data_IF_616214529292
#
_entry.id   IF_616214529292
#
_cell.length_a   1.000
_cell.length_b   1.000
_cell.length_c   1.000
_cell.angle_alpha   90.00
_cell.angle_beta   90.00
_cell.angle_gamma   90.00
#
_symmetry.space_group_name_H-M   'P 1'
#
loop_
_entity.id
_entity.type
_entity.pdbx_description
1 polymer ?
#
# COMPACT_ATOMS: atom_id res chain seq x y z
N UNK A 1 23.01 -3.96 4.15
CA UNK A 1 21.75 -4.12 4.21
C UNK A 1 20.94 -3.36 5.44
N UNK A 2 19.70 -3.09 4.80
CA UNK A 2 18.72 -2.07 5.56
C UNK A 2 17.02 -1.88 5.00
N UNK A 3 16.42 -1.81 5.60
CA UNK A 3 14.92 -1.11 5.55
C UNK A 3 14.54 -0.28 5.78
N UNK A 4 13.99 0.73 4.88
CA UNK A 4 13.89 2.03 4.38
C UNK A 4 11.64 1.75 4.44
N UNK A 5 11.44 2.47 4.80
CA UNK A 5 9.91 2.76 5.31
C UNK A 5 9.55 3.98 4.86
N UNK A 6 8.29 4.08 4.25
CA UNK A 6 7.98 5.07 3.60
C UNK A 6 6.02 5.24 3.82
N UNK A 7 6.38 6.47 4.84
CA UNK A 7 4.63 6.27 4.73
C UNK A 7 3.94 7.16 4.00
N UNK A 8 2.42 7.07 3.56
CA UNK A 8 1.97 7.15 2.48
C UNK A 8 0.81 7.67 3.36
N UNK A 9 0.55 9.30 3.41
CA UNK A 9 -0.97 9.61 4.01
C UNK A 9 -2.47 9.30 2.55
N UNK A 10 -2.57 8.55 3.28
CA UNK A 10 -4.15 8.15 2.89
C UNK A 10 -5.67 8.42 3.36
N UNK A 11 -6.90 9.27 2.94
CA UNK A 11 -7.96 9.33 3.57
C UNK A 11 -7.27 10.66 4.26
N UNK A 12 -8.15 10.43 5.17
CA UNK A 12 -8.09 12.08 6.68
C UNK A 12 -7.13 11.83 7.27
N UNK A 13 -6.83 10.27 7.80
CA UNK A 13 -6.27 9.89 9.23
C UNK A 13 -5.47 8.51 8.46
N UNK A 14 -5.43 8.19 7.90
CA UNK A 14 -4.59 6.58 7.58
C UNK A 14 -3.65 6.65 6.66
N UNK A 15 -2.55 5.75 7.14
CA UNK A 15 -1.35 5.74 6.67
C UNK A 15 -1.43 4.35 5.45
N UNK A 16 -1.36 4.30 4.41
CA UNK A 16 -0.11 2.86 3.63
C UNK A 16 1.63 2.89 4.17
N UNK A 17 2.01 1.86 3.82
CA UNK A 17 3.14 2.09 4.24
C UNK A 17 4.17 1.35 3.01
N UNK A 18 5.19 2.12 2.11
CA UNK A 18 5.84 1.57 1.45
C UNK A 18 7.33 1.29 2.00
N UNK A 19 7.66 -0.55 2.03
CA UNK A 19 8.53 -0.94 3.02
C UNK A 19 9.57 -1.54 1.36
N UNK A 20 10.68 -1.26 1.46
CA UNK A 20 12.07 -1.46 0.64
C UNK A 20 13.10 -2.01 1.68
N UNK A 21 13.33 -3.05 1.07
CA UNK A 21 14.85 -3.70 1.03
C UNK A 21 15.29 -2.89 0.11
N UNK A 22 16.82 -1.91 0.42
CA UNK A 22 17.38 -1.44 0.48
C UNK A 22 18.91 -2.21 -0.73
N UNK A 23 18.85 -3.35 -0.02
CA UNK A 23 19.87 -4.30 -0.75
C UNK A 23 19.17 -4.44 -1.96
N UNK A 24 18.27 -4.57 -1.80
CA UNK A 24 17.38 -5.84 -3.50
C UNK A 24 16.44 -4.89 -4.45
N UNK A 25 16.18 -3.60 -3.81
CA UNK A 25 15.08 -2.54 -4.64
C UNK A 25 13.76 -3.18 -4.78
N UNK A 26 13.32 -4.46 -3.70
CA UNK A 26 12.42 -4.86 -3.52
C UNK A 26 11.23 -4.12 -2.64
N UNK A 27 10.56 -3.99 -2.96
CA UNK A 27 9.17 -3.49 -1.81
C UNK A 27 7.46 -4.28 -1.55
N UNK A 28 7.50 -4.06 -0.37
CA UNK A 28 6.09 -4.02 0.00
C UNK A 28 5.45 -3.43 0.46
N UNK A 29 3.86 -3.27 0.13
CA UNK A 29 2.92 -2.56 0.22
C UNK A 29 1.74 -2.75 1.27
N UNK A 30 1.89 -1.82 2.26
CA UNK A 30 1.03 -2.10 3.37
C UNK A 30 0.18 -1.58 3.58
N UNK A 31 -1.38 -1.89 3.98
CA UNK A 31 -2.57 -1.34 4.39
C UNK A 31 -3.33 -0.62 3.23
N UNK A 32 -3.10 -0.99 2.12
CA UNK A 32 -3.80 0.07 1.17
C UNK A 32 -5.42 0.09 0.86
N UNK A 33 -5.92 1.29 0.95
CA UNK A 33 -6.95 1.41 1.07
C UNK A 33 -7.65 1.79 -0.47
N UNK A 34 -9.40 1.63 -0.83
CA UNK A 34 -9.77 1.45 -2.12
C UNK A 34 -9.22 2.66 -2.66
N UNK A 35 -9.98 3.71 -2.46
CA UNK A 35 -10.15 5.61 -3.01
C UNK A 35 -9.04 5.33 -3.34
N UNK A 36 -7.56 5.41 -2.58
CA UNK A 36 -6.60 6.54 -3.02
C UNK A 36 -5.39 5.93 -2.90
N UNK A 37 -5.35 4.31 -2.68
CA UNK A 37 -3.90 3.97 -2.72
C UNK A 37 -3.43 3.48 -3.99
N UNK A 38 -4.42 3.26 -4.79
CA UNK A 38 -3.38 2.74 -6.45
C UNK A 38 -2.47 4.12 -6.72
N UNK A 39 -2.82 5.34 -6.95
CA UNK A 39 -1.92 6.59 -7.61
C UNK A 39 -1.19 6.58 -6.34
N UNK A 40 -1.26 6.48 -5.20
CA UNK A 40 -0.45 7.50 -4.58
C UNK A 40 0.75 6.29 -4.33
N UNK A 41 0.43 5.07 -3.81
CA UNK A 41 1.71 3.83 -3.77
C UNK A 41 2.28 3.49 -5.39
N UNK A 42 1.78 3.70 -6.34
CA UNK A 42 2.22 3.91 -7.79
C UNK A 42 3.21 4.92 -7.62
N UNK A 43 3.07 5.96 -7.61
CA UNK A 43 3.86 7.40 -7.37
C UNK A 43 5.08 7.06 -6.65
N UNK A 44 4.87 6.43 -5.58
CA UNK A 44 5.84 5.94 -4.70
C UNK A 44 7.09 5.04 -5.01
N UNK A 45 6.10 3.84 -5.55
CA UNK A 45 7.07 2.77 -6.38
C UNK A 45 7.94 3.59 -7.14
N UNK A 46 7.14 4.38 -8.49
CA UNK A 46 7.95 4.87 -9.68
C UNK A 46 9.24 5.67 -9.16
N UNK A 47 8.27 6.61 -8.24
CA UNK A 47 9.76 7.48 -7.38
C UNK A 47 11.09 6.95 -6.90
N UNK A 48 11.03 5.88 -5.97
CA UNK A 48 11.90 5.13 -5.53
C UNK A 48 12.12 4.06 -6.48
N UNK A 49 12.05 4.00 -7.45
CA UNK A 49 12.80 2.91 -8.53
C UNK A 49 12.41 1.80 -8.14
N UNK A 50 11.49 1.11 -7.66
CA UNK A 50 11.55 -0.16 -6.57
C UNK A 50 10.50 -0.83 -7.35
N UNK A 51 10.63 -2.22 -7.21
CA UNK A 51 9.92 -3.26 -7.62
C UNK A 51 8.91 -3.95 -6.53
N UNK A 52 7.56 -3.68 -6.64
CA UNK A 52 6.53 -4.28 -6.13
C UNK A 52 6.69 -6.03 -6.06
N UNK A 53 6.64 -6.69 -5.40
CA UNK A 53 6.73 -8.19 -4.30
C UNK A 53 5.61 -8.73 -3.82
N UNK A 54 4.80 -7.20 -2.69
CA UNK A 54 4.15 -7.90 -2.08
C UNK A 54 3.03 -7.13 -1.34
N UNK A 55 2.04 -7.54 -1.19
CA UNK A 55 0.52 -6.42 -0.56
C UNK A 55 0.33 -7.25 0.92
N UNK A 56 0.36 -6.51 1.85
CA UNK A 56 -0.06 -6.84 3.06
C UNK A 56 -1.16 -5.97 4.02
N UNK A 57 -2.04 -7.19 4.23
CA UNK A 57 -3.01 -6.56 4.59
C UNK A 57 -3.07 -6.34 6.21
N UNK A 58 -3.11 -5.72 7.02
CA UNK A 58 -2.67 -5.84 8.67
C UNK A 58 -4.59 -6.63 8.89
N UNK A 59 -5.32 -6.38 8.76
CA UNK A 59 -6.99 -6.87 9.00
C UNK A 59 -7.57 -6.52 7.91
N UNK A 60 -8.74 -6.92 7.98
CA UNK A 60 -10.06 -6.70 7.28
C UNK A 60 -11.20 -6.24 8.22
N UNK A 61 -11.66 -4.91 8.16
CA UNK A 61 -12.97 -4.66 8.70
C UNK A 61 -13.69 -5.41 8.51
N UNK A 62 -14.80 -5.87 9.22
CA UNK A 62 -15.68 -6.96 9.18
C UNK A 62 -16.83 -6.40 9.06
N UNK A 63 -17.69 -6.21 7.82
CA UNK A 63 -18.63 -4.95 7.27
C UNK A 63 -19.29 -5.06 5.84
N UNK A 64 -20.62 -5.35 5.89
CA UNK A 64 -20.88 -4.83 4.02
C UNK A 64 -21.53 -4.23 4.25
N UNK A 65 -20.60 -2.96 3.58
CA UNK A 65 -21.31 -1.24 2.99
C UNK A 65 -21.34 -0.34 4.14
N UNK A 66 -19.84 -0.30 5.04
CA UNK A 66 -19.37 1.20 5.23
C UNK A 66 -18.69 1.66 4.57
N UNK A 67 -18.11 3.16 3.96
CA UNK A 67 -16.54 3.19 3.81
C UNK A 67 -15.68 2.89 4.59
N UNK A 68 -15.75 2.79 5.52
CA UNK A 68 -14.85 2.73 6.99
C UNK A 68 -14.52 1.19 6.75
N UNK A 69 -14.92 0.06 5.92
CA UNK A 69 -14.77 -1.24 5.99
C UNK A 69 -13.71 -1.47 4.82
N UNK A 70 -13.42 -0.24 3.82
CA UNK A 70 -12.40 -0.76 2.37
C UNK A 70 -10.89 -0.22 2.73
N UNK A 71 -10.35 0.62 3.53
CA UNK A 71 -9.67 1.63 4.47
C UNK A 71 -8.39 0.65 4.51
N UNK A 72 -8.15 -0.83 4.57
CA UNK A 72 -6.89 -1.75 5.15
C UNK A 72 -6.85 -2.60 4.44
N UNK A 73 -8.06 -2.76 3.07
CA UNK A 73 -7.63 -3.90 2.06
C UNK A 73 -8.80 -3.84 0.52
N UNK A 74 -9.04 -2.40 0.59
CA UNK A 74 -9.51 -1.97 -0.08
C UNK A 74 -8.95 -1.83 -1.69
N UNK A 75 -7.72 -1.52 -1.35
CA UNK A 75 -6.87 -1.37 -2.52
C UNK A 75 -5.76 -2.43 -3.51
N UNK A 76 -5.87 -3.81 -2.89
CA UNK A 76 -5.57 -4.67 -3.07
C UNK A 76 -6.07 -5.58 -4.77
N UNK A 77 -6.85 -5.58 -4.94
CA UNK A 77 -7.29 -6.00 -6.32
C UNK A 77 -6.71 -5.34 -7.56
N UNK A 78 -6.69 -3.63 -7.18
CA UNK A 78 -6.33 -2.73 -7.99
C UNK A 78 -4.55 -3.39 -8.19
N UNK A 79 -4.12 -2.78 -7.08
CA UNK A 79 -2.44 -2.81 -7.03
C UNK A 79 -1.95 -3.99 -7.58
N UNK A 80 -2.35 -5.20 -7.30
CA UNK A 80 -2.13 -6.37 -8.05
C UNK A 80 -2.52 -6.69 -9.54
N UNK A 81 -2.94 -6.04 -10.27
CA UNK A 81 -3.85 -5.88 -11.14
C UNK A 81 -2.13 -4.72 -12.06
N UNK A 82 -2.05 -3.47 -11.53
CA UNK A 82 -1.18 -3.07 -12.13
C UNK A 82 0.46 -3.79 -11.66
N UNK A 83 0.72 -4.95 -11.03
CA UNK A 83 2.02 -5.39 -10.75
C UNK A 83 1.66 -7.18 -10.55
#
# INVERSE_FOLDING_TARGET
PGVKILPIPVLSNNYSYLVIDTASSRAAVFVPPKSLCPPHSQAAIEEEGVMLEAIFCTHKHWGTDFPVCRDHSGGNAALRQQH
#
